data_IF_867761415479
#
_entry.id   IF_867761415479
#
_cell.length_a   1.000
_cell.length_b   1.000
_cell.length_c   1.000
_cell.angle_alpha   90.00
_cell.angle_beta   90.00
_cell.angle_gamma   90.00
#
_symmetry.space_group_name_H-M   'P 1'
#
loop_
_entity.id
_entity.type
_entity.pdbx_description
1 polymer ?
#
# COMPACT_ATOMS: atom_id res chain seq x y z
N UNK A 1 -5.72 26.13 13.37
CA UNK A 1 -6.62 25.48 14.60
C UNK A 1 -7.09 27.17 15.08
N UNK A 2 -8.39 26.48 15.53
CA UNK A 2 -9.52 27.86 16.24
C UNK A 2 -9.13 27.84 17.42
N UNK A 3 -8.85 29.35 18.00
CA UNK A 3 -8.10 29.30 19.31
C UNK A 3 -9.57 29.77 20.16
N UNK A 4 -9.59 30.45 21.35
CA UNK A 4 -10.23 30.96 22.26
C UNK A 4 -10.06 32.11 22.33
N UNK A 5 -11.12 33.49 21.29
CA UNK A 5 -10.99 34.86 21.14
C UNK A 5 -10.62 34.84 19.66
N UNK A 6 -10.36 33.77 19.26
CA UNK A 6 -10.33 34.39 17.60
C UNK A 6 -11.18 35.16 17.06
N UNK A 7 -11.36 36.11 16.44
CA UNK A 7 -12.59 36.84 15.69
C UNK A 7 -13.32 35.71 14.32
N UNK A 8 -14.59 36.62 13.96
CA UNK A 8 -15.02 35.71 12.92
C UNK A 8 -13.63 35.43 11.73
N UNK A 9 -13.35 37.04 11.13
CA UNK A 9 -12.22 36.74 9.92
C UNK A 9 -11.01 35.56 9.99
N UNK A 10 -10.64 35.63 11.75
CA UNK A 10 -9.69 34.71 12.02
C UNK A 10 -10.40 33.55 11.73
N UNK A 11 -11.67 33.10 12.43
CA UNK A 11 -12.03 31.63 12.02
C UNK A 11 -11.95 31.35 10.57
N UNK A 12 -13.05 32.01 9.79
CA UNK A 12 -12.52 32.17 8.32
C UNK A 12 -11.22 31.40 8.00
N UNK A 13 -10.80 32.69 7.93
CA UNK A 13 -8.84 32.54 7.63
C UNK A 13 -8.25 30.98 7.82
N UNK A 14 -8.85 30.62 9.25
CA UNK A 14 -8.40 29.32 10.04
C UNK A 14 -8.57 28.35 9.13
N UNK A 15 -10.20 28.59 8.88
CA UNK A 15 -11.23 27.22 8.00
C UNK A 15 -10.47 27.21 6.56
N UNK A 16 -10.30 28.44 5.87
CA UNK A 16 -9.56 28.43 4.46
C UNK A 16 -8.44 27.90 4.33
N UNK A 17 -7.39 28.36 5.25
CA UNK A 17 -6.14 28.25 5.13
C UNK A 17 -5.56 27.07 5.77
N UNK A 18 -5.62 26.61 7.14
CA UNK A 18 -5.45 25.72 8.16
C UNK A 18 -5.75 24.16 7.60
N UNK A 19 -5.44 23.67 6.48
CA UNK A 19 -5.23 22.16 6.24
C UNK A 19 -4.55 21.48 6.35
N UNK A 20 -4.14 20.91 7.66
CA UNK A 20 -2.93 20.31 8.26
C UNK A 20 -3.25 19.12 7.85
N UNK A 21 -2.11 18.42 7.00
CA UNK A 21 -1.91 17.40 7.22
C UNK A 21 -1.73 16.26 7.94
N UNK A 22 -2.30 14.98 7.85
CA UNK A 22 -2.14 13.53 8.68
C UNK A 22 -1.38 12.73 8.10
N UNK A 23 -0.82 12.64 8.81
CA UNK A 23 0.39 11.31 8.73
C UNK A 23 -0.57 10.15 8.95
N UNK A 24 -0.44 8.75 7.54
CA UNK A 24 -0.77 7.66 7.69
C UNK A 24 0.60 7.10 7.49
N UNK A 25 0.48 5.88 7.91
CA UNK A 25 2.21 5.52 7.92
C UNK A 25 1.73 3.72 7.28
N UNK A 26 1.76 3.12 6.59
CA UNK A 26 1.64 1.36 6.23
C UNK A 26 2.71 1.03 6.60
N UNK A 27 3.13 -0.02 7.46
CA UNK A 27 3.91 -0.93 7.70
C UNK A 27 3.51 -2.26 8.59
N UNK A 28 3.58 -2.99 8.43
CA UNK A 28 2.83 -4.47 9.21
C UNK A 28 1.29 -4.31 8.88
N UNK A 29 0.65 -4.25 7.63
CA UNK A 29 -0.52 -4.13 7.49
C UNK A 29 -1.01 -5.62 6.45
N UNK A 30 -1.65 -6.37 7.22
CA UNK A 30 -1.31 -7.55 6.17
C UNK A 30 -2.46 -7.79 5.58
N UNK A 31 -4.01 -6.76 5.64
CA UNK A 31 -5.45 -6.79 4.71
C UNK A 31 -5.59 -5.55 4.67
N UNK A 32 -6.53 -5.41 3.50
CA UNK A 32 -6.98 -4.33 2.98
C UNK A 32 -8.15 -3.98 4.08
N UNK A 33 -8.82 -4.72 4.18
CA UNK A 33 -9.63 -4.24 5.30
C UNK A 33 -8.75 -3.73 6.86
N UNK A 34 -8.24 -4.15 7.48
CA UNK A 34 -6.91 -3.36 8.55
C UNK A 34 -6.67 -2.34 7.95
N UNK A 35 -6.10 -1.89 6.38
CA UNK A 35 -5.76 -1.00 6.38
C UNK A 35 -7.15 0.17 5.85
N UNK A 36 -8.06 -0.20 5.62
CA UNK A 36 -9.54 1.00 5.41
C UNK A 36 -9.43 0.84 6.84
N UNK A 37 -9.80 0.48 7.99
CA UNK A 37 -9.90 0.72 9.38
C UNK A 37 -9.02 1.68 9.67
N UNK A 38 -7.81 1.65 9.38
CA UNK A 38 -6.88 2.41 9.84
C UNK A 38 -7.03 3.82 9.21
N UNK A 39 -7.22 3.84 8.31
CA UNK A 39 -7.31 4.78 7.66
C UNK A 39 -8.71 5.77 7.76
N UNK A 40 -9.76 5.31 7.85
CA UNK A 40 -11.21 5.37 8.24
C UNK A 40 -11.31 6.29 9.82
N UNK A 41 -10.07 5.75 10.39
CA UNK A 41 -9.40 6.58 11.70
C UNK A 41 -9.12 8.27 11.97
N UNK A 42 -8.90 8.21 10.30
CA UNK A 42 -7.82 9.55 10.58
C UNK A 42 -8.13 10.33 9.69
N UNK A 43 -9.36 10.00 8.44
CA UNK A 43 -10.16 10.81 7.73
C UNK A 43 -11.21 10.36 7.81
N UNK A 44 -11.73 11.56 6.65
CA UNK A 44 -12.87 11.50 6.19
C UNK A 44 -14.00 10.65 5.58
N UNK A 45 -12.81 9.75 4.96
CA UNK A 45 -13.48 8.64 3.90
C UNK A 45 -13.60 7.18 4.96
N UNK A 46 -15.08 6.55 5.29
CA UNK A 46 -15.44 5.37 6.08
C UNK A 46 -14.55 4.13 5.85
N UNK A 47 -14.12 3.39 5.99
CA UNK A 47 -13.76 2.35 5.70
C UNK A 47 -14.37 1.50 4.38
N UNK A 48 -15.54 1.67 4.58
CA UNK A 48 -16.66 0.87 3.26
C UNK A 48 -15.95 1.33 2.30
N UNK A 49 -16.37 2.60 2.32
CA UNK A 49 -15.85 3.29 0.77
C UNK A 49 -14.67 3.05 0.61
N UNK A 50 -13.50 2.99 1.46
CA UNK A 50 -12.24 2.94 0.95
C UNK A 50 -11.69 1.65 0.29
N UNK A 51 -12.68 0.23 0.76
CA UNK A 51 -13.03 -1.15 0.51
C UNK A 51 -14.00 -0.69 -0.97
N UNK A 52 -14.56 -0.11 -1.09
CA UNK A 52 -15.64 0.26 -2.74
C UNK A 52 -14.32 0.28 -3.70
N UNK A 53 -13.65 1.33 -2.85
CA UNK A 53 -12.78 1.85 -4.13
C UNK A 53 -11.89 1.33 -4.80
N UNK A 54 -11.10 0.60 -4.07
CA UNK A 54 -10.25 -0.88 -4.05
C UNK A 54 -10.83 -2.01 -4.49
N UNK A 55 -11.74 -2.46 -4.11
CA UNK A 55 -11.95 -3.56 -5.31
C UNK A 55 -12.96 -3.48 -6.30
N UNK A 56 -13.12 -2.27 -6.57
CA UNK A 56 -14.04 -1.56 -8.00
C UNK A 56 -13.17 -2.78 -8.92
N UNK A 57 -14.39 -3.22 -9.86
CA UNK A 57 -14.59 -3.79 -10.81
C UNK A 57 -13.64 -3.65 -12.32
N UNK A 58 -14.09 -2.45 -12.34
CA UNK A 58 -13.68 -1.35 -13.40
C UNK A 58 -12.09 -0.79 -12.95
N UNK A 59 -11.93 -0.59 -11.98
CA UNK A 59 -10.80 -0.26 -11.51
C UNK A 59 -9.45 -1.68 -11.35
N UNK A 60 -10.14 -2.67 -10.84
CA UNK A 60 -8.97 -3.83 -11.04
C UNK A 60 -8.84 -3.81 -12.22
N UNK A 61 -9.53 -4.05 -12.99
CA UNK A 61 -9.24 -4.26 -14.76
C UNK A 61 -8.77 -3.41 -15.09
N UNK A 62 -8.64 -2.13 -15.09
CA UNK A 62 -7.49 -0.97 -15.72
C UNK A 62 -6.66 -1.45 -15.31
N UNK A 63 -6.09 -1.78 -14.38
CA UNK A 63 -4.33 -2.33 -13.41
C UNK A 63 -4.02 -3.66 -13.66
N UNK A 64 -4.67 -4.49 -14.19
CA UNK A 64 -4.79 -6.01 -14.32
C UNK A 64 -4.37 -6.39 -12.88
N UNK A 65 -5.15 -6.09 -11.92
CA UNK A 65 -5.38 -6.11 -10.52
C UNK A 65 -6.52 -7.32 -10.31
N UNK A 66 -6.41 -8.25 -9.41
CA UNK A 66 -7.21 -9.26 -8.90
C UNK A 66 -7.87 -8.60 -7.60
N UNK A 67 -8.87 -9.06 -6.64
CA UNK A 67 -9.03 -8.65 -5.00
C UNK A 67 -7.97 -9.10 -4.20
N UNK A 68 -6.94 -10.20 -4.52
CA UNK A 68 -5.75 -10.62 -3.91
C UNK A 68 -4.84 -9.60 -4.35
N UNK A 69 -4.10 -9.44 -5.20
CA UNK A 69 -3.45 -8.73 -5.61
C UNK A 69 -2.98 -7.42 -5.12
N UNK A 70 -4.65 -6.59 -5.03
CA UNK A 70 -4.59 -4.82 -5.48
C UNK A 70 -4.38 -4.53 -4.03
N UNK A 71 -4.00 -5.18 -2.94
CA UNK A 71 -2.79 -5.07 -1.80
C UNK A 71 -1.71 -4.57 -2.26
N UNK A 72 -1.34 -5.26 -3.12
CA UNK A 72 0.42 -4.89 -3.57
C UNK A 72 0.81 -3.23 -3.94
N UNK A 73 -0.27 -2.55 -4.42
CA UNK A 73 -0.21 -1.12 -4.07
C UNK A 73 0.63 -0.33 -3.47
N UNK A 74 0.34 -0.95 -2.08
CA UNK A 74 0.79 -0.13 -0.90
C UNK A 74 1.81 -0.60 -0.75
N UNK A 75 2.93 0.85 -0.74
CA UNK A 75 4.23 0.44 -0.87
C UNK A 75 4.30 1.35 0.49
N UNK A 76 5.32 0.19 1.62
CA UNK A 76 5.39 0.75 3.05
C UNK A 76 5.83 1.76 3.30
N UNK A 77 5.34 3.13 3.47
CA UNK A 77 5.72 4.41 3.75
C UNK A 77 4.68 5.22 4.77
N UNK A 78 4.96 6.27 5.12
CA UNK A 78 4.58 7.12 5.84
C UNK A 78 3.93 8.29 4.59
N UNK A 79 2.47 8.19 4.11
CA UNK A 79 2.06 9.33 3.41
C UNK A 79 1.57 10.35 4.57
N UNK A 80 1.68 11.84 3.62
CA UNK A 80 0.38 13.14 4.23
C UNK A 80 -0.85 12.88 2.98
N UNK A 81 -2.05 12.93 3.78
CA UNK A 81 -3.30 13.10 3.33
C UNK A 81 -3.76 14.31 4.38
N UNK A 82 -4.77 14.95 3.86
CA UNK A 82 -5.74 15.75 3.93
C UNK A 82 -7.04 15.14 4.89
N UNK A 83 -6.93 15.43 6.05
CA UNK A 83 -7.88 14.90 7.10
C UNK A 83 -9.82 14.76 6.24
N UNK A 84 -10.03 15.30 4.87
CA UNK A 84 -10.91 15.94 4.11
C UNK A 84 -10.71 15.08 2.77
N UNK A 85 -9.87 14.05 2.79
CA UNK A 85 -9.51 13.14 1.80
C UNK A 85 -10.54 11.78 1.85
N UNK A 86 -11.25 11.98 0.45
CA UNK A 86 -12.41 11.17 0.12
C UNK A 86 -11.66 9.47 -0.43
N UNK A 87 -12.66 8.98 -0.44
CA UNK A 87 -12.01 7.27 -0.97
C UNK A 87 -11.27 7.10 -2.38
N UNK A 88 -11.86 7.82 -3.20
CA UNK A 88 -11.61 7.95 -4.55
C UNK A 88 -10.00 8.92 -4.60
N UNK A 89 -9.59 9.92 -4.02
CA UNK A 89 -8.69 10.86 -3.95
C UNK A 89 -7.50 9.72 -3.19
N UNK A 90 -7.60 9.07 -2.02
CA UNK A 90 -6.78 8.41 -1.33
C UNK A 90 -6.28 6.91 -2.44
N UNK A 91 -7.05 6.46 -2.92
CA UNK A 91 -7.05 5.83 -4.13
C UNK A 91 -5.95 6.14 -5.05
N UNK A 92 -6.63 7.38 -5.61
CA UNK A 92 -5.45 7.83 -6.89
C UNK A 92 -4.13 8.15 -6.37
N UNK A 93 -3.96 8.42 -5.04
CA UNK A 93 -2.42 9.20 -4.56
C UNK A 93 -2.09 7.83 -4.45
N UNK A 94 -3.00 6.30 -3.60
CA UNK A 94 -1.84 5.22 -3.78
C UNK A 94 -1.31 4.77 -4.85
N UNK A 95 -2.43 4.59 -5.67
CA UNK A 95 -1.85 4.43 -7.17
C UNK A 95 -0.34 4.75 -7.68
N UNK A 96 -0.80 6.67 -7.48
CA UNK A 96 0.76 7.66 -7.66
C UNK A 96 1.53 7.12 -7.34
N UNK A 97 1.97 6.96 -6.09
CA UNK A 97 2.75 6.26 -5.21
C UNK A 97 3.43 4.93 -5.74
N UNK A 98 2.05 4.07 -6.12
CA UNK A 98 3.20 2.79 -6.73
C UNK A 98 3.63 2.97 -7.72
N UNK A 99 3.22 4.24 -8.94
CA UNK A 99 3.84 4.61 -10.09
C UNK A 99 5.24 5.05 -9.52
N UNK A 100 5.08 6.43 -9.12
CA UNK A 100 6.27 7.02 -9.06
C UNK A 100 7.54 5.53 -8.38
N UNK A 101 6.92 4.85 -7.59
CA UNK A 101 8.13 3.75 -6.41
C UNK A 101 8.37 3.19 -7.87
N UNK A 102 7.64 2.81 -8.66
CA UNK A 102 8.50 1.94 -10.27
C UNK A 102 8.95 2.42 -11.49
N UNK A 103 9.66 3.04 -11.19
CA UNK A 103 11.04 4.52 -12.09
C UNK A 103 11.03 3.30 -12.71
N UNK A 104 11.83 4.16 -14.33
CA UNK A 104 12.56 3.29 -15.05
C UNK A 104 13.77 2.34 -14.43
N UNK A 105 14.18 2.48 -13.58
CA UNK A 105 15.70 2.03 -13.08
C UNK A 105 15.03 0.78 -12.57
N UNK A 106 13.99 0.76 -11.26
CA UNK A 106 13.70 -0.52 -11.10
C UNK A 106 12.48 -1.26 -11.90
N UNK A 107 11.76 -0.77 -13.15
CA UNK A 107 11.47 -1.71 -14.60
C UNK A 107 12.54 -2.15 -15.38
N UNK A 108 13.56 -1.68 -15.42
CA UNK A 108 14.62 -2.55 -15.66
C UNK A 108 15.33 -3.82 -15.40
N UNK A 109 15.25 -3.04 -14.05
CA UNK A 109 15.78 -4.61 -12.65
C UNK A 109 14.85 -5.68 -12.87
N UNK A 110 13.68 -5.29 -12.46
CA UNK A 110 12.66 -7.01 -12.50
C UNK A 110 12.44 -7.51 -14.15
N UNK A 111 12.59 -6.75 -15.36
CA UNK A 111 13.08 -7.40 -16.48
C UNK A 111 13.79 -8.44 -16.48
N UNK A 112 15.28 -7.96 -15.77
CA UNK A 112 16.01 -9.11 -15.84
C UNK A 112 15.95 -10.15 -14.94
N UNK A 113 14.91 -10.38 -14.19
CA UNK A 113 14.61 -11.42 -13.91
C UNK A 113 13.48 -11.67 -13.83
N UNK A 114 12.36 -11.41 -15.03
CA UNK A 114 11.37 -11.89 -15.75
C UNK A 114 10.23 -11.93 -14.90
N UNK A 115 10.24 -10.72 -13.92
CA UNK A 115 8.84 -10.34 -13.01
C UNK A 115 8.22 -8.88 -13.31
N UNK A 116 6.75 -9.30 -13.15
CA UNK A 116 6.14 -7.81 -12.73
C UNK A 116 6.32 -6.95 -11.87
N UNK A 117 5.43 -5.50 -11.33
CA UNK A 117 6.02 -5.34 -10.02
C UNK A 117 4.75 -5.84 -9.43
N UNK A 118 3.65 -6.22 -9.22
CA UNK A 118 2.85 -6.88 -8.24
C UNK A 118 3.29 -8.16 -8.03
N UNK A 119 4.33 -8.99 -8.90
CA UNK A 119 5.15 -10.15 -8.43
C UNK A 119 5.83 -10.19 -7.39
N UNK A 120 7.18 -8.47 -7.81
CA UNK A 120 7.77 -8.56 -6.88
C UNK A 120 7.58 -7.95 -5.58
N UNK A 121 6.26 -7.46 -5.38
CA UNK A 121 5.95 -6.70 -4.14
C UNK A 121 5.32 -7.99 -3.38
N UNK A 122 4.58 -9.10 -3.81
CA UNK A 122 3.96 -10.67 -3.48
C UNK A 122 5.33 -11.37 -3.11
N UNK A 123 6.82 -11.32 -3.51
CA UNK A 123 7.97 -12.00 -3.25
C UNK A 123 8.39 -11.18 -2.25
N UNK A 124 8.60 -10.03 -2.25
CA UNK A 124 8.89 -9.01 -1.31
C UNK A 124 8.11 -9.39 0.03
N UNK A 125 6.98 -9.50 0.24
CA UNK A 125 6.44 -9.54 1.44
C UNK A 125 6.47 -11.05 1.39
N UNK A 126 6.48 -11.92 1.22
CA UNK A 126 6.89 -13.31 1.63
C UNK A 126 8.69 -13.83 2.49
N UNK A 127 9.40 -13.07 1.51
CA UNK A 127 10.73 -12.54 1.96
C UNK A 127 10.89 -11.48 3.24
N UNK A 128 10.04 -11.09 3.40
CA UNK A 128 10.37 -9.93 4.47
C UNK A 128 9.52 -10.87 5.91
N UNK A 129 8.55 -11.69 5.73
CA UNK A 129 7.65 -12.46 6.57
C UNK A 129 8.78 -13.61 7.19
N UNK A 130 9.94 -14.45 6.12
CA UNK A 130 10.64 -15.53 6.39
C UNK A 130 11.49 -14.99 7.76
N UNK A 131 12.15 -13.59 7.47
CA UNK A 131 12.92 -13.06 8.09
C UNK A 131 12.69 -11.67 8.39
N UNK A 132 13.07 -11.50 10.06
CA UNK A 132 13.24 -10.12 10.75
C UNK A 132 14.68 -9.92 10.09
N UNK A 133 15.53 -10.36 9.99
CA UNK A 133 17.09 -9.92 9.55
C UNK A 133 17.40 -9.23 8.59
N UNK A 134 17.92 -7.87 8.01
CA UNK A 134 17.53 -7.35 7.05
C UNK A 134 18.56 -7.90 6.12
N UNK A 135 20.20 -8.32 6.89
CA UNK A 135 20.94 -8.73 5.78
C UNK A 135 20.85 -10.10 5.41
N UNK A 136 19.68 -11.01 6.06
CA UNK A 136 19.88 -12.08 5.17
C UNK A 136 18.91 -11.89 4.15
N UNK A 137 17.96 -10.72 4.18
CA UNK A 137 16.92 -10.86 3.00
C UNK A 137 17.32 -11.06 1.68
N UNK A 138 18.36 -10.75 1.37
CA UNK A 138 18.93 -10.58 -0.48
C UNK A 138 19.26 -12.15 -0.49
N UNK A 139 19.33 -12.99 0.23
CA UNK A 139 19.99 -14.64 0.26
C UNK A 139 18.39 -15.34 0.03
N UNK A 140 17.65 -14.94 0.47
CA UNK A 140 15.87 -15.57 0.72
C UNK A 140 15.30 -15.07 -0.66
N UNK A 141 15.36 -14.02 -1.05
CA UNK A 141 15.21 -13.61 -2.40
C UNK A 141 16.03 -13.90 -3.22
N UNK A 142 17.21 -14.53 -3.17
CA UNK A 142 17.98 -15.38 -4.55
C UNK A 142 17.25 -16.90 -4.56
N UNK A 143 17.39 -17.38 -2.87
CA UNK A 143 16.55 -18.86 -2.90
C UNK A 143 15.49 -18.64 -3.79
N UNK A 144 14.35 -17.96 -3.66
CA UNK A 144 13.07 -18.14 -4.12
C UNK A 144 13.08 -17.56 -5.61
N UNK A 145 13.92 -16.34 -6.14
CA UNK A 145 14.10 -16.25 -7.48
C UNK A 145 14.54 -17.61 -8.85
N UNK A 146 15.47 -18.40 -7.93
CA UNK A 146 15.96 -19.48 -8.18
C UNK A 146 14.82 -20.63 -8.23
N UNK A 147 14.22 -20.79 -7.38
CA UNK A 147 13.17 -21.41 -7.50
C UNK A 147 12.05 -21.39 -8.61
N UNK A 148 11.53 -19.79 -9.02
CA UNK A 148 10.53 -19.30 -9.55
C UNK A 148 11.63 -19.66 -11.16
N UNK A 149 12.99 -18.88 -11.08
CA UNK A 149 13.34 -19.81 -12.61
C UNK A 149 13.25 -21.06 -12.93
N UNK A 150 13.38 -22.14 -12.12
CA UNK A 150 13.30 -23.59 -11.79
C UNK A 150 11.99 -24.09 -11.83
N UNK A 151 10.75 -23.47 -12.07
CA UNK A 151 9.30 -23.28 -12.35
C UNK A 151 9.55 -24.78 -11.12
N UNK A 152 9.75 -24.20 -9.66
CA UNK A 152 9.27 -24.58 -8.24
C UNK A 152 8.66 -24.07 -7.14
N UNK A 153 7.58 -24.43 -6.60
CA UNK A 153 6.88 -23.81 -5.88
C UNK A 153 8.00 -23.35 -4.85
N UNK A 154 7.58 -22.28 -4.21
CA UNK A 154 8.00 -21.26 -3.30
C UNK A 154 8.56 -21.93 -1.55
N UNK A 155 7.78 -22.89 -1.39
CA UNK A 155 6.93 -23.50 -0.07
C UNK A 155 7.62 -22.75 1.01
N UNK A 156 7.06 -21.60 0.88
CA UNK A 156 7.26 -20.46 1.94
C UNK A 156 6.35 -20.78 3.30
N UNK A 157 6.77 -21.10 4.34
CA UNK A 157 5.79 -21.03 5.28
C UNK A 157 5.07 -20.19 5.66
N UNK A 158 5.09 -18.92 5.31
CA UNK A 158 4.58 -17.93 5.57
C UNK A 158 3.19 -17.71 4.76
N UNK A 159 3.59 -18.51 3.37
CA UNK A 159 2.30 -18.16 3.03
C UNK A 159 1.09 -19.42 3.05
N UNK A 160 1.66 -20.95 3.79
CA UNK A 160 0.43 -21.20 4.24
C UNK A 160 -0.04 -20.74 5.73
N UNK A 161 0.53 -19.83 6.57
CA UNK A 161 0.11 -19.12 7.35
C UNK A 161 -0.75 -18.08 7.26
N UNK A 162 -0.55 -17.41 6.27
CA UNK A 162 -1.10 -16.64 5.54
C UNK A 162 -2.82 -16.82 5.10
N UNK A 163 -2.76 -18.45 3.86
CA UNK A 163 -3.64 -18.71 3.81
C UNK A 163 -4.89 -19.53 4.42
N UNK A 164 -4.35 -19.68 5.78
CA UNK A 164 -5.46 -20.22 7.16
C UNK A 164 -6.51 -19.09 7.44
N UNK A 165 -5.45 -17.90 7.50
CA UNK A 165 -6.01 -16.76 7.99
C UNK A 165 -6.96 -15.98 7.24
N UNK A 166 -7.37 -16.30 6.38
CA UNK A 166 -8.25 -15.89 5.09
C UNK A 166 -9.63 -17.20 5.26
#
# INVERSE_FOLDING_TARGET
MINSGDNNNDIVNSLRSSNVPLNLTFNNIETLSELAGKVSKKSEADSVSIMNAFTNKKFLNELSLTNESVFSLFIPNTYQFFWNTNATDFRERIVKEFDSFWNQTRINKIKEINLNPVEVMVLASIVQKETPKVDERPTIAGVYLNRLEKNMKLQADPTVVYSIKQ
#
